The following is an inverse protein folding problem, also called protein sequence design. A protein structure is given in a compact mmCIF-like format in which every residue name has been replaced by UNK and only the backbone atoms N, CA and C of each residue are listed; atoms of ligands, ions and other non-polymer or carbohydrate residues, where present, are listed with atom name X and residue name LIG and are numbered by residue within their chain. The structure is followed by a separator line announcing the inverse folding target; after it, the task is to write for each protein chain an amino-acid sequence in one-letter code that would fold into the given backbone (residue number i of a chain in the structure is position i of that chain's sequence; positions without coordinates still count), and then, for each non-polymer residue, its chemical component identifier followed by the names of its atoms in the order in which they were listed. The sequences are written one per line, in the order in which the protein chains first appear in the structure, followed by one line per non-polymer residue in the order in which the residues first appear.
data_IF_202675435357
#
_entry.id   IF_202675435357
#
_cell.length_a   1.000
_cell.length_b   1.000
_cell.length_c   1.000
_cell.angle_alpha   90.00
_cell.angle_beta   90.00
_cell.angle_gamma   90.00
#
_symmetry.space_group_name_H-M   'P 1'
#
loop_
_entity.id
_entity.type
_entity.pdbx_description
1 polymer ?
#
# COMPACT_ATOMS: atom_id res chain seq x y z
N UNK A 1 -16.00 11.72 8.16
CA UNK A 1 -14.64 11.00 8.42
C UNK A 1 -14.28 10.89 10.12
N UNK A 2 -14.09 9.85 10.90
CA UNK A 2 -13.74 9.66 12.26
C UNK A 2 -12.48 10.46 12.61
N UNK A 3 -12.41 10.82 13.70
CA UNK A 3 -10.84 11.19 14.50
C UNK A 3 -9.66 10.62 13.93
N UNK A 4 -9.91 9.02 13.99
CA UNK A 4 -8.66 8.12 13.79
C UNK A 4 -8.78 8.59 11.87
N UNK A 5 -9.49 8.62 11.36
CA UNK A 5 -9.52 8.57 9.33
C UNK A 5 -8.71 9.78 9.01
N UNK A 6 -8.91 11.19 10.07
CA UNK A 6 -8.76 12.96 9.49
C UNK A 6 -7.04 12.68 10.37
N UNK A 7 -6.80 11.46 11.22
CA UNK A 7 -5.45 11.76 11.60
C UNK A 7 -4.75 11.09 10.98
N UNK A 8 -5.46 9.95 10.45
CA UNK A 8 -4.76 8.87 8.86
C UNK A 8 -4.06 9.86 8.44
N UNK A 9 -4.99 10.55 7.61
CA UNK A 9 -5.20 11.18 6.39
C UNK A 9 -4.07 12.26 6.30
N UNK A 10 -3.87 13.45 7.81
CA UNK A 10 -2.68 13.97 7.53
C UNK A 10 -1.76 14.14 8.01
N UNK A 11 -1.31 12.15 8.29
CA UNK A 11 0.37 11.65 8.26
C UNK A 11 0.21 10.96 6.68
N UNK A 12 -0.71 10.85 6.23
CA UNK A 12 -0.38 10.19 4.55
C UNK A 12 -0.46 11.34 3.82
N UNK A 13 -1.12 12.29 3.76
CA UNK A 13 -0.64 13.53 2.91
C UNK A 13 0.36 14.43 3.04
N UNK A 14 1.29 14.04 4.45
CA UNK A 14 2.32 14.98 5.24
C UNK A 14 3.52 14.15 4.32
N UNK A 15 3.81 12.68 4.38
CA UNK A 15 4.35 12.10 3.85
C UNK A 15 4.65 11.72 2.10
N UNK A 16 3.17 12.45 1.68
CA UNK A 16 2.65 12.21 0.09
C UNK A 16 3.92 13.13 -0.78
N UNK A 17 3.54 14.63 0.46
CA UNK A 17 3.80 15.98 -0.31
C UNK A 17 5.60 15.90 -0.12
N UNK A 18 5.85 15.02 0.84
CA UNK A 18 7.15 15.15 1.41
C UNK A 18 8.37 14.06 0.33
N UNK A 19 7.58 12.87 0.19
CA UNK A 19 8.69 11.95 -0.60
C UNK A 19 7.99 11.46 -1.89
N UNK A 20 6.70 11.45 -2.67
CA UNK A 20 6.05 11.41 -3.75
C UNK A 20 5.93 12.46 -4.41
N UNK A 21 5.22 13.37 -4.24
CA UNK A 21 5.09 14.98 -5.05
C UNK A 21 6.36 15.17 -5.82
N UNK A 22 7.40 15.42 -4.94
CA UNK A 22 8.97 15.86 -5.86
C UNK A 22 9.15 14.91 -6.91
N UNK A 23 8.87 13.68 -6.51
CA UNK A 23 9.05 12.51 -8.35
C UNK A 23 8.41 12.13 -8.54
N UNK A 24 6.90 12.93 -8.64
CA UNK A 24 5.54 11.86 -8.86
C UNK A 24 6.07 12.05 -10.84
N UNK A 25 5.86 12.71 -11.09
CA UNK A 25 5.93 13.20 -12.75
C UNK A 25 6.93 11.90 -13.27
N UNK A 26 8.43 11.53 -12.66
CA UNK A 26 9.39 10.53 -12.81
C UNK A 26 8.25 9.64 -12.97
N UNK A 27 8.22 9.10 -11.59
CA UNK A 27 7.08 8.02 -10.96
C UNK A 27 6.30 7.42 -12.55
N UNK A 28 5.54 8.58 -12.79
CA UNK A 28 4.62 8.76 -13.97
C UNK A 28 4.89 8.32 -15.36
N UNK A 29 6.34 8.61 -15.59
CA UNK A 29 7.21 8.56 -17.03
C UNK A 29 8.19 7.73 -17.01
N UNK A 30 8.94 7.47 -16.09
CA UNK A 30 10.37 6.24 -16.26
C UNK A 30 9.92 5.55 -15.39
N UNK A 31 8.68 5.49 -14.65
CA UNK A 31 8.77 4.04 -13.66
C UNK A 31 9.93 4.58 -12.30
N UNK A 32 10.92 5.55 -12.29
CA UNK A 32 12.40 5.74 -11.53
C UNK A 32 11.18 5.79 -10.14
N UNK A 33 12.12 5.52 -9.03
CA UNK A 33 12.09 6.14 -7.95
C UNK A 33 11.03 5.22 -6.90
N UNK A 34 9.92 4.37 -7.64
CA UNK A 34 8.98 3.79 -7.51
C UNK A 34 9.29 2.59 -6.05
N UNK A 35 10.30 2.27 -6.36
CA UNK A 35 10.17 0.82 -5.49
C UNK A 35 10.89 1.58 -3.93
N UNK A 36 12.10 2.67 -3.84
CA UNK A 36 11.95 3.26 -2.71
C UNK A 36 11.49 4.04 -1.93
N UNK A 37 10.62 4.54 -2.73
CA UNK A 37 9.28 5.41 -2.22
C UNK A 37 8.48 4.81 -1.74
N UNK A 38 7.78 3.53 -2.13
CA UNK A 38 7.16 2.91 -1.36
C UNK A 38 7.55 1.99 -0.39
N UNK A 39 8.89 1.48 -0.56
CA UNK A 39 9.46 1.13 0.78
C UNK A 39 9.81 1.97 1.72
N UNK A 40 9.99 3.38 1.88
CA UNK A 40 9.70 4.05 2.87
C UNK A 40 8.44 4.24 3.21
N UNK A 41 7.22 3.79 2.39
CA UNK A 41 5.61 3.94 3.34
C UNK A 41 5.63 2.88 3.97
N UNK A 42 6.35 1.66 3.96
CA UNK A 42 6.52 0.79 4.92
C UNK A 42 7.30 0.99 5.73
N UNK A 43 8.23 1.96 6.08
CA UNK A 43 8.92 1.95 6.93
C UNK A 43 8.16 2.67 7.92
N UNK A 44 6.85 4.19 7.52
CA UNK A 44 6.31 4.64 8.45
C UNK A 44 5.10 4.13 8.58
N UNK A 45 4.86 3.19 8.78
CA UNK A 45 4.09 2.27 8.78
C UNK A 45 2.24 2.60 8.78
N UNK A 46 2.05 3.11 6.77
CA UNK A 46 1.65 3.67 6.62
C UNK A 46 0.63 2.23 5.59
N UNK A 47 1.04 1.25 5.53
CA UNK A 47 0.71 0.56 4.94
C UNK A 47 -0.39 -0.43 5.40
N UNK A 48 -1.17 -1.59 4.78
CA UNK A 48 -1.66 -2.57 5.86
C UNK A 48 -2.72 -2.11 6.97
N UNK A 49 -3.29 -0.93 6.14
CA UNK A 49 -4.36 -0.44 6.90
C UNK A 49 -5.55 -1.57 7.28
N UNK A 50 -6.11 -2.25 6.63
CA UNK A 50 -7.47 -2.93 6.92
C UNK A 50 -7.05 -4.37 7.75
N UNK A 51 -5.40 -4.56 7.66
CA UNK A 51 -5.22 -5.62 8.26
C UNK A 51 -4.52 -5.81 9.61
N UNK A 52 -4.70 -6.72 10.51
CA UNK A 52 -4.61 -7.12 11.82
C UNK A 52 -3.22 -6.61 12.34
N UNK A 53 -2.51 -5.66 12.96
CA UNK A 53 -1.79 -6.16 13.87
C UNK A 53 -0.82 -6.89 13.99
N UNK A 54 -1.31 -8.01 13.93
CA UNK A 54 -1.30 -9.83 14.28
C UNK A 54 0.17 -10.30 13.15
N UNK A 55 -0.37 -9.78 11.88
CA UNK A 55 -0.49 -10.22 10.60
C UNK A 55 0.46 -9.25 10.00
N UNK A 56 1.05 -8.16 10.75
CA UNK A 56 2.03 -6.88 10.28
C UNK A 56 1.20 -5.70 9.75
N UNK A 57 -0.25 -5.84 9.95
CA UNK A 57 -0.78 -4.84 9.52
C UNK A 57 -1.00 -3.34 10.47
N UNK A 58 -1.90 -2.43 9.94
CA UNK A 58 -2.12 -1.36 11.30
C UNK A 58 -3.47 -1.74 11.63
N UNK A 59 -4.54 -2.30 11.30
CA UNK A 59 -5.43 -2.23 11.72
C UNK A 59 -6.50 -1.31 12.16
N UNK A 60 -6.06 -0.59 11.38
CA UNK A 60 -7.13 0.73 11.31
C UNK A 60 -8.55 0.59 10.02
N UNK A 61 -8.45 0.00 9.57
CA UNK A 61 -9.79 0.00 8.56
C UNK A 61 -9.76 0.17 7.25
N UNK A 62 -10.85 -0.79 6.74
CA UNK A 62 -10.72 -0.17 5.11
C UNK A 62 -10.92 1.09 4.76
N UNK A 63 -11.87 2.09 5.56
CA UNK A 63 -11.50 3.68 5.26
C UNK A 63 -10.18 3.71 4.60
N UNK A 64 -9.73 3.97 6.06
CA UNK A 64 -7.99 4.52 6.03
C UNK A 64 -7.23 3.68 4.86
N UNK A 65 -7.42 2.60 4.58
CA UNK A 65 -6.88 2.17 2.88
C UNK A 65 -7.53 3.06 1.80
N UNK A 66 -8.85 3.80 2.11
CA UNK A 66 -9.63 4.56 0.48
C UNK A 66 -8.89 5.89 0.56
N UNK A 67 -8.54 6.38 2.13
CA UNK A 67 -8.19 7.62 2.07
C UNK A 67 -6.03 7.48 1.67
N UNK A 68 -5.73 6.32 1.92
CA UNK A 68 -4.03 6.21 1.49
C UNK A 68 -4.32 6.36 0.21
N UNK A 69 -5.35 5.36 -0.13
CA UNK A 69 -5.14 5.71 -1.92
C UNK A 69 -5.44 6.76 -2.46
N UNK A 70 -6.77 7.55 -2.15
CA UNK A 70 -6.91 8.90 -2.22
C UNK A 70 -5.51 9.86 -2.49
N UNK A 71 -4.89 9.75 -0.85
CA UNK A 71 -3.59 10.78 -0.95
C UNK A 71 -2.71 10.76 -1.94
N UNK A 72 -2.31 9.07 -2.15
CA UNK A 72 -1.16 9.06 -2.56
C UNK A 72 -1.27 9.28 -4.25
N UNK A 73 -2.94 9.26 -4.72
CA UNK A 73 -3.20 8.67 -6.84
C UNK A 73 -3.59 10.41 -6.65
N UNK A 74 -3.74 11.43 -5.64
CA UNK A 74 -3.37 12.96 -5.95
C UNK A 74 -2.35 13.24 -6.71
N UNK A 75 -0.85 12.67 -6.20
CA UNK A 75 0.32 12.99 -6.72
C UNK A 75 0.88 11.92 -8.29
N UNK A 76 0.50 10.62 -7.46
CA UNK A 76 1.08 9.62 -8.58
C UNK A 76 0.03 8.13 -9.11
N UNK A 77 -0.75 8.33 -9.91
CA UNK A 77 -1.44 7.12 -9.81
C UNK A 77 -0.28 6.04 -10.35
N UNK A 78 0.61 5.79 -11.04
CA UNK A 78 1.43 4.39 -11.04
C UNK A 78 1.95 4.32 -9.43
N UNK A 79 2.41 5.04 -8.76
CA UNK A 79 2.90 5.23 -7.55
C UNK A 79 2.30 3.70 -7.05
N UNK A 80 0.60 4.73 -6.96
CA UNK A 80 0.00 3.96 -6.19
C UNK A 80 -0.67 2.60 -6.57
N UNK A 81 -0.50 2.67 -7.94
CA UNK A 81 -1.28 1.10 -8.61
C UNK A 81 0.04 0.17 -8.23
N UNK A 82 1.01 -0.11 -8.07
CA UNK A 82 2.29 -0.01 -7.56
C UNK A 82 1.93 -0.93 -6.65
N UNK A 83 1.55 -0.09 -5.21
CA UNK A 83 1.36 0.14 -3.85
C UNK A 83 0.12 -0.94 -4.01
N UNK A 84 -0.92 -0.69 -4.37
CA UNK A 84 -2.40 -1.18 -4.51
C UNK A 84 -2.62 -3.34 -4.79
N UNK A 85 -1.39 -2.77 -5.80
CA UNK A 85 -1.31 -4.59 -6.37
C UNK A 85 -0.90 -5.38 -5.09
N UNK A 86 0.41 -4.83 -4.62
CA UNK A 86 1.29 -5.86 -3.76
C UNK A 86 0.05 -5.70 -2.32
N UNK A 87 0.47 -4.25 -1.93
CA UNK A 87 -0.24 -4.35 -0.40
C UNK A 87 -1.40 -4.26 0.04
N UNK A 88 -2.28 -4.53 -1.21
CA UNK A 88 -3.98 -4.82 -1.49
C UNK A 88 -4.58 -5.99 -1.83
N UNK A 89 -4.48 -5.69 -3.22
CA UNK A 89 -4.93 -7.08 -4.10
C UNK A 89 -4.16 -8.28 -3.78
N UNK A 90 -2.92 -8.62 -3.62
CA UNK A 90 -2.01 -9.18 -3.14
C UNK A 90 -2.13 -10.17 -2.02
N UNK A 91 -2.32 -9.24 -0.87
CA UNK A 91 -2.41 -9.07 0.59
C UNK A 91 -3.85 -9.64 0.71
N UNK A 92 -4.68 -8.91 0.52
CA UNK A 92 -6.24 -9.67 0.51
C UNK A 92 -6.41 -10.92 0.47
N UNK A 93 -6.47 -11.83 0.07
CA UNK A 93 -7.06 -13.21 -0.11
C UNK A 93 -5.64 -13.93 1.27
N UNK A 94 -5.00 -13.53 1.41
CA UNK A 94 -3.96 -13.90 2.06
C UNK A 94 -4.31 -13.60 3.62
N UNK A 95 -4.51 -12.70 3.84
CA UNK A 95 -5.37 -11.98 4.79
C UNK A 95 -6.49 -12.64 5.92
N UNK A 96 -7.36 -12.86 4.24
CA UNK A 96 -8.84 -13.43 5.11
C UNK A 96 -8.86 -14.96 4.95
N UNK A 97 -8.07 -15.33 4.15
CA UNK A 97 -7.62 -17.07 4.00
C UNK A 97 -6.44 -17.75 4.53
N UNK A 98 -5.76 -17.14 4.42
CA UNK A 98 -4.62 -17.50 4.64
C UNK A 98 -4.20 -18.49 6.15
N UNK A 99 -3.56 -19.29 6.24
CA UNK A 99 -3.25 -19.39 8.22
C UNK A 99 -1.63 -19.28 8.31
N UNK A 100 -0.94 -20.38 8.24
CA UNK A 100 0.60 -20.39 8.14
C UNK A 100 1.02 -19.55 7.15
N UNK A 101 0.93 -19.32 6.00
CA UNK A 101 1.29 -18.62 4.91
C UNK A 101 1.44 -17.28 5.29
N UNK A 102 0.49 -16.32 6.39
CA UNK A 102 0.65 -15.14 6.20
C UNK A 102 2.09 -14.43 6.97
N UNK A 103 2.50 -15.78 7.99
CA UNK A 103 3.81 -15.35 8.47
C UNK A 103 5.18 -14.97 7.21
N UNK A 104 4.86 -15.83 6.27
CA UNK A 104 5.85 -16.27 5.58
C UNK A 104 5.70 -15.34 4.05
N UNK A 105 4.61 -14.66 3.86
CA UNK A 105 4.05 -14.13 2.67
C UNK A 105 3.33 -12.52 2.49
N UNK A 106 2.53 -12.64 3.90
CA UNK A 106 1.64 -11.45 4.22
C UNK A 106 2.50 -10.41 5.01
N UNK A 107 2.87 -10.70 5.68
CA UNK A 107 3.81 -10.04 6.50
C UNK A 107 5.15 -9.43 5.97
N UNK A 108 5.68 -10.01 4.95
CA UNK A 108 7.06 -9.05 4.47
C UNK A 108 6.64 -8.07 3.23
N UNK A 109 5.30 -8.19 3.00
CA UNK A 109 4.32 -7.52 1.89
C UNK A 109 3.85 -6.18 2.65
N UNK A 110 3.52 -6.57 3.64
CA UNK A 110 2.96 -5.48 4.74
C UNK A 110 4.32 -4.69 4.91
N UNK A 111 5.10 -5.37 5.02
CA UNK A 111 6.52 -4.23 5.14
C UNK A 111 6.94 -3.78 4.10
N UNK A 112 6.73 -4.37 2.91
CA UNK A 112 7.78 -4.05 1.76
C UNK A 112 8.92 -4.62 1.87
N UNK A 113 9.64 -5.43 2.45
CA UNK A 113 10.58 -6.26 1.77
C UNK A 113 10.21 -7.13 1.19
N UNK A 114 8.90 -7.98 0.55
CA UNK A 114 8.80 -8.12 -0.88
C UNK A 114 7.82 -7.45 -1.46
N UNK A 115 7.84 -7.81 -3.15
CA UNK A 115 6.69 -7.52 -3.74
C UNK A 115 5.78 -8.70 -3.82
N UNK A 116 4.35 -8.19 -3.82
CA UNK A 116 3.15 -9.47 -3.99
C UNK A 116 2.76 -8.87 -5.40
N UNK A 117 2.15 -10.33 -6.26
CA UNK A 117 1.74 -9.64 -7.60
C UNK A 117 0.04 -10.50 -7.74
N UNK A 118 -0.47 -9.76 -8.27
CA UNK A 118 -1.89 -10.67 -8.22
C UNK A 118 -2.03 -11.27 -10.15
N UNK A 119 -2.17 -12.51 -10.38
CA UNK A 119 -2.36 -12.74 -11.57
C UNK A 119 -3.91 -13.53 -11.77
N UNK A 120 -5.02 -13.07 -12.10
CA UNK A 120 -5.89 -13.42 -12.52
C UNK A 120 -6.76 -13.29 -13.92
N UNK A 121 -6.38 -12.40 -14.30
CA UNK A 121 -6.58 -12.33 -16.07
C UNK A 121 -6.05 -13.29 -16.69
N UNK A 122 -6.54 -14.11 -17.68
CA UNK A 122 -6.08 -15.17 -18.54
C UNK A 122 -6.41 -14.87 -20.20
N UNK A 123 -5.88 -15.50 -21.61
CA UNK A 123 -6.28 -15.18 -22.60
C UNK A 123 -7.98 -16.57 -22.56
N UNK A 124 -8.77 -16.16 -22.99
CA UNK A 124 -9.81 -16.78 -23.06
C UNK A 124 -10.11 -17.57 -24.35
N UNK A 125 -9.23 -17.99 -24.87
CA UNK A 125 -8.38 -19.20 -25.87
C UNK A 125 -7.99 -20.51 -25.28
#
# INVERSE_FOLDING_TARGET
MRKQELSFQAKTRKFVRDHIAPIGERIESEEEGTFETLSKLGQHGLLGAPFSQKDGGAGLGWSCEIIFAEEVSAVSAAAEMARLASAALYATPLAYFGREQKQEFLAPVLSWKKIGATALTADGR
#
